data_IF_669174445630
#
_entry.id   IF_669174445630
#
_cell.length_a   1.000
_cell.length_b   1.000
_cell.length_c   1.000
_cell.angle_alpha   90.00
_cell.angle_beta   90.00
_cell.angle_gamma   90.00
#
_symmetry.space_group_name_H-M   'P 1'
#
loop_
_entity.id
_entity.type
_entity.pdbx_description
1 polymer ?
#
# COMPACT_ATOMS: atom_id res chain seq x y z
N UNK A 1 -11.27 2.65 8.22
CA UNK A 1 -10.62 4.04 8.85
C UNK A 1 -12.10 4.67 8.74
N UNK A 2 -12.03 6.02 10.40
CA UNK A 2 -12.55 6.83 9.80
C UNK A 2 -13.37 7.78 9.02
N UNK A 3 -12.17 8.22 8.37
CA UNK A 3 -12.36 8.45 7.25
C UNK A 3 -12.98 8.10 5.39
N UNK A 4 -13.32 6.80 5.85
CA UNK A 4 -13.14 5.83 4.82
C UNK A 4 -14.38 6.39 3.87
N UNK A 5 -14.38 6.37 2.95
CA UNK A 5 -15.17 7.58 2.20
C UNK A 5 -15.65 8.88 2.25
N UNK A 6 -15.23 9.25 2.90
CA UNK A 6 -15.04 11.10 2.86
C UNK A 6 -13.77 11.55 2.59
N UNK A 7 -12.94 10.67 2.11
CA UNK A 7 -11.69 11.16 1.70
C UNK A 7 -10.72 9.73 1.19
N UNK A 8 -10.33 10.02 -0.05
CA UNK A 8 -9.63 9.04 -1.02
C UNK A 8 -8.28 8.44 -0.95
N UNK A 9 -7.64 9.07 0.38
CA UNK A 9 -6.46 8.52 0.71
C UNK A 9 -5.13 8.11 0.18
N UNK A 10 -6.13 6.64 -0.21
CA UNK A 10 -5.44 5.92 -0.94
C UNK A 10 -4.79 6.18 -2.32
N UNK A 11 -5.76 6.76 -3.03
CA UNK A 11 -5.72 7.48 -4.10
C UNK A 11 -4.65 8.84 -4.11
N UNK A 12 -5.11 9.34 -3.44
CA UNK A 12 -3.95 10.81 -2.68
C UNK A 12 -2.72 10.26 -2.95
N UNK A 13 -1.90 9.23 -2.13
CA UNK A 13 -0.77 9.27 -1.47
C UNK A 13 -0.06 7.81 -2.43
N UNK A 14 -1.22 7.54 -3.97
CA UNK A 14 -0.64 6.27 -4.43
C UNK A 14 -0.46 5.24 -4.00
N UNK A 15 -1.33 4.58 -2.79
CA UNK A 15 -0.88 3.59 -2.14
C UNK A 15 -1.37 2.26 -3.40
N UNK A 16 -0.40 1.24 -3.17
CA UNK A 16 -0.37 0.10 -3.14
C UNK A 16 0.00 -0.86 -2.43
N UNK A 17 -1.06 -1.76 -2.35
CA UNK A 17 -1.34 -3.03 -1.47
C UNK A 17 -0.61 -4.18 -2.05
N UNK A 18 0.05 -4.80 -0.76
CA UNK A 18 1.04 -6.04 -1.21
C UNK A 18 0.50 -6.86 0.09
N UNK A 19 1.18 -8.22 -0.25
CA UNK A 19 1.26 -9.17 0.76
C UNK A 19 2.51 -8.83 1.31
N UNK A 20 2.74 -9.97 2.47
CA UNK A 20 3.65 -10.23 3.54
C UNK A 20 5.06 -11.08 2.13
N UNK A 21 4.81 -11.34 1.49
CA UNK A 21 6.08 -11.96 0.65
C UNK A 21 6.53 -11.07 -0.48
N UNK A 22 5.33 -10.28 -1.21
CA UNK A 22 5.99 -9.50 -1.98
C UNK A 22 6.66 -8.10 -1.02
N UNK A 23 6.55 -8.33 -0.12
CA UNK A 23 7.69 -7.05 0.77
C UNK A 23 8.91 -7.01 0.53
N UNK A 24 9.62 -7.68 0.03
CA UNK A 24 11.05 -7.77 -0.46
C UNK A 24 11.27 -7.32 -1.70
N UNK A 25 10.38 -7.69 -2.43
CA UNK A 25 10.08 -6.21 -4.02
C UNK A 25 9.66 -5.05 -3.76
N UNK A 26 8.46 -5.05 -3.05
CA UNK A 26 8.08 -3.52 -2.58
C UNK A 26 9.45 -2.99 -2.44
N UNK A 27 10.39 -3.27 -1.20
CA UNK A 27 11.19 -2.58 -0.45
C UNK A 27 12.39 -1.84 -1.62
N UNK A 28 12.80 -3.12 -2.64
CA UNK A 28 13.90 -3.06 -3.80
C UNK A 28 13.08 -1.68 -4.49
N UNK A 29 11.83 -1.98 -4.88
CA UNK A 29 11.03 -0.81 -5.88
C UNK A 29 11.36 0.84 -4.94
N UNK A 30 10.49 0.52 -4.17
CA UNK A 30 10.66 1.53 -3.32
C UNK A 30 12.40 2.49 -3.19
N UNK A 31 13.46 1.47 -2.96
CA UNK A 31 15.05 1.88 -2.66
C UNK A 31 15.23 2.54 -3.91
N UNK A 32 14.64 1.75 -5.51
CA UNK A 32 15.14 2.63 -6.50
C UNK A 32 14.07 3.71 -6.91
N UNK A 33 13.25 4.15 -5.60
CA UNK A 33 12.59 5.26 -6.15
C UNK A 33 11.52 5.31 -6.93
N UNK A 34 10.64 4.07 -6.73
CA UNK A 34 9.48 4.17 -6.97
C UNK A 34 8.60 5.30 -6.42
N UNK A 35 7.84 5.78 -6.74
CA UNK A 35 6.89 6.97 -6.57
C UNK A 35 5.82 6.16 -6.19
N UNK A 36 5.37 5.37 -5.26
CA UNK A 36 4.72 4.09 -4.29
C UNK A 36 4.55 4.17 -3.24
N UNK A 37 3.42 4.16 -2.51
CA UNK A 37 3.20 4.09 -0.78
C UNK A 37 2.89 2.39 -0.92
N UNK A 38 4.01 1.60 -0.61
CA UNK A 38 3.48 0.03 -0.45
C UNK A 38 2.75 -0.18 1.11
N UNK A 39 1.54 -0.64 1.45
CA UNK A 39 0.90 -1.04 2.37
C UNK A 39 0.83 -2.70 2.70
N UNK A 40 1.16 -3.32 3.80
CA UNK A 40 1.44 -4.29 3.84
C UNK A 40 -0.34 -4.65 4.21
N UNK A 41 -0.12 -5.86 3.91
CA UNK A 41 -1.99 -6.08 3.93
C UNK A 41 -2.31 -8.11 4.46
N UNK A 42 -0.87 -7.94 5.79
CA UNK A 42 -0.58 -9.57 5.96
C UNK A 42 -1.69 -10.51 6.38
N UNK A 43 -3.21 -10.06 6.66
CA UNK A 43 -3.96 -10.48 7.38
C UNK A 43 -5.45 -10.58 6.65
N UNK A 44 -5.31 -10.00 5.62
CA UNK A 44 -6.38 -9.29 4.47
C UNK A 44 -7.30 -8.69 5.15
N UNK A 45 -7.17 -7.42 6.20
CA UNK A 45 -7.91 -6.67 6.68
C UNK A 45 -8.62 -5.38 5.51
N UNK A 46 -7.65 -5.30 4.51
CA UNK A 46 -7.62 -4.58 3.66
C UNK A 46 -8.19 -5.85 1.92
N UNK A 47 -10.23 -5.37 1.97
CA UNK A 47 -10.53 -6.14 0.75
C UNK A 47 -9.97 -5.46 -0.74
N UNK A 48 -9.30 -6.53 -1.59
CA UNK A 48 -8.38 -6.31 -2.67
C UNK A 48 -9.89 -6.04 -3.51
#
# INVERSE_FOLDING_TARGET
AILHDKVQIAKAVNATVISLDEAPKGYQDFDKGAAKKFVLNPNNLIPV
#
